data_IF_610972464443
#
_entry.id   IF_610972464443
#
_cell.length_a   1.000
_cell.length_b   1.000
_cell.length_c   1.000
_cell.angle_alpha   90.00
_cell.angle_beta   90.00
_cell.angle_gamma   90.00
#
_symmetry.space_group_name_H-M   'P 1'
#
loop_
_entity.id
_entity.type
_entity.pdbx_description
1 polymer ?
#
# COMPACT_ATOMS: atom_id res chain seq x y z
N UNK A 1 -23.89 -51.57 -34.36
CA UNK A 1 -23.85 -50.38 -34.17
C UNK A 1 -24.19 -49.24 -34.59
N UNK A 2 -25.65 -48.39 -35.06
CA UNK A 2 -25.78 -47.86 -35.57
C UNK A 2 -25.00 -46.21 -35.91
N UNK A 3 -24.02 -46.10 -36.82
CA UNK A 3 -23.42 -45.04 -37.45
C UNK A 3 -24.52 -44.06 -37.67
N UNK A 4 -24.20 -42.97 -37.46
CA UNK A 4 -25.20 -41.79 -37.82
C UNK A 4 -24.14 -40.70 -37.95
N UNK A 5 -24.45 -40.00 -38.84
CA UNK A 5 -23.93 -37.95 -38.65
C UNK A 5 -25.30 -37.21 -39.14
N UNK A 6 -25.50 -36.35 -37.92
CA UNK A 6 -26.66 -35.41 -38.13
C UNK A 6 -25.70 -33.93 -38.05
N UNK A 7 -26.10 -33.16 -38.89
CA UNK A 7 -25.95 -31.47 -39.33
C UNK A 7 -26.88 -30.78 -39.55
N UNK A 8 -26.99 -29.40 -38.50
CA UNK A 8 -28.11 -28.85 -38.50
C UNK A 8 -27.74 -27.21 -38.56
N UNK A 9 -28.17 -26.34 -39.13
CA UNK A 9 -27.73 -24.65 -38.57
C UNK A 9 -28.80 -24.20 -38.20
N UNK A 10 -28.68 -23.64 -37.20
CA UNK A 10 -29.21 -23.05 -36.18
C UNK A 10 -29.34 -21.45 -36.21
N UNK A 11 -29.76 -20.29 -36.32
CA UNK A 11 -30.04 -19.09 -36.16
C UNK A 11 -30.86 -18.38 -35.03
N UNK A 12 -30.65 -17.35 -34.76
CA UNK A 12 -31.19 -16.78 -33.06
C UNK A 12 -31.14 -17.24 -32.28
N UNK A 13 -30.25 -18.48 -31.69
CA UNK A 13 -29.62 -19.34 -30.76
C UNK A 13 -29.57 -18.23 -29.69
N UNK A 14 -30.02 -18.51 -28.61
CA UNK A 14 -29.58 -17.58 -27.43
C UNK A 14 -30.03 -18.50 -25.93
N UNK A 15 -28.80 -18.19 -24.95
CA UNK A 15 -28.97 -19.05 -23.86
C UNK A 15 -27.83 -18.88 -22.91
N UNK A 16 -28.05 -19.84 -21.60
CA UNK A 16 -26.44 -19.33 -21.03
C UNK A 16 -25.17 -19.70 -21.81
N UNK A 17 -24.20 -19.43 -21.63
CA UNK A 17 -23.17 -19.53 -22.55
C UNK A 17 -21.79 -19.74 -21.66
N UNK A 18 -22.20 -20.50 -20.14
CA UNK A 18 -20.88 -20.91 -19.14
C UNK A 18 -21.32 -20.68 -18.04
N UNK A 19 -20.56 -20.27 -17.01
CA UNK A 19 -21.06 -19.37 -15.79
C UNK A 19 -21.94 -18.78 -15.22
N UNK A 20 -22.96 -18.54 -13.87
CA UNK A 20 -24.21 -18.22 -13.87
C UNK A 20 -24.27 -16.59 -14.10
N UNK A 21 -24.89 -16.31 -14.96
CA UNK A 21 -25.35 -14.42 -15.56
C UNK A 21 -24.47 -14.25 -16.74
N UNK A 22 -23.89 -15.56 -17.25
CA UNK A 22 -23.76 -14.99 -18.69
C UNK A 22 -24.32 -15.77 -19.77
N UNK A 23 -24.58 -14.84 -20.57
CA UNK A 23 -25.63 -15.19 -21.74
C UNK A 23 -25.18 -15.33 -23.18
N UNK A 24 -25.18 -15.76 -23.98
CA UNK A 24 -25.25 -15.19 -25.31
C UNK A 24 -26.29 -14.95 -26.02
N UNK A 25 -26.47 -14.30 -27.22
CA UNK A 25 -27.67 -13.70 -28.33
C UNK A 25 -27.01 -13.76 -29.33
N UNK A 26 -28.02 -13.86 -30.78
CA UNK A 26 -27.64 -13.91 -31.55
C UNK A 26 -26.86 -14.71 -32.23
N UNK A 27 -26.95 -15.93 -32.16
CA UNK A 27 -26.42 -17.29 -32.08
C UNK A 27 -26.48 -17.71 -33.43
N UNK A 28 -25.44 -17.87 -34.51
CA UNK A 28 -25.84 -18.43 -35.80
C UNK A 28 -24.38 -19.94 -35.42
N UNK A 29 -25.14 -21.00 -35.64
CA UNK A 29 -24.20 -22.07 -35.24
C UNK A 29 -24.45 -22.93 -35.76
N UNK A 30 -23.60 -23.62 -36.15
CA UNK A 30 -23.70 -25.04 -36.94
C UNK A 30 -23.52 -26.15 -36.31
N UNK A 31 -24.31 -27.21 -35.45
CA UNK A 31 -24.37 -28.07 -34.67
C UNK A 31 -23.93 -29.76 -35.57
N UNK A 32 -23.09 -30.35 -35.23
CA UNK A 32 -22.83 -31.70 -35.91
C UNK A 32 -22.84 -32.54 -34.60
N UNK A 33 -23.82 -33.76 -34.67
CA UNK A 33 -23.82 -34.63 -33.81
C UNK A 33 -23.21 -36.22 -34.47
N UNK A 34 -22.70 -37.54 -33.97
CA UNK A 34 -22.58 -38.43 -34.37
C UNK A 34 -22.50 -39.35 -32.51
N UNK A 35 -22.11 -40.48 -33.19
CA UNK A 35 -22.31 -41.77 -31.84
C UNK A 35 -21.15 -41.17 -30.65
N UNK A 36 -19.64 -40.56 -31.55
CA UNK A 36 -18.99 -40.23 -30.34
C UNK A 36 -19.22 -38.96 -29.93
N UNK A 37 -19.58 -38.16 -29.84
CA UNK A 37 -19.87 -36.81 -29.84
C UNK A 37 -20.21 -35.51 -30.27
N UNK A 38 -20.84 -34.56 -29.84
CA UNK A 38 -21.40 -33.25 -30.72
C UNK A 38 -20.36 -32.37 -30.77
N UNK A 39 -20.30 -31.39 -31.98
CA UNK A 39 -19.71 -30.47 -31.79
C UNK A 39 -21.32 -28.77 -32.69
N UNK A 40 -20.58 -27.98 -31.77
CA UNK A 40 -21.23 -26.70 -32.03
C UNK A 40 -20.20 -25.56 -32.03
N UNK A 41 -20.42 -25.27 -33.35
CA UNK A 41 -19.41 -24.13 -34.02
C UNK A 41 -20.01 -22.68 -34.56
N UNK A 42 -19.73 -21.59 -34.27
CA UNK A 42 -20.55 -20.45 -34.51
C UNK A 42 -20.17 -18.85 -34.43
N UNK A 43 -20.69 -17.77 -34.31
CA UNK A 43 -20.42 -16.58 -33.97
C UNK A 43 -22.05 -16.52 -33.38
N UNK A 44 -21.80 -15.51 -31.88
CA UNK A 44 -22.52 -15.07 -31.66
C UNK A 44 -22.21 -13.67 -30.49
N UNK A 45 -23.08 -13.19 -29.24
CA UNK A 45 -23.08 -12.05 -28.55
C UNK A 45 -22.45 -12.11 -27.29
N UNK A 46 -21.50 -12.27 -26.75
CA UNK A 46 -21.85 -12.26 -25.11
C UNK A 46 -21.47 -11.11 -24.62
N UNK A 47 -22.15 -10.55 -23.80
CA UNK A 47 -22.17 -9.35 -23.47
C UNK A 47 -21.76 -8.43 -23.87
N UNK A 48 -23.18 -8.15 -25.82
CA UNK A 48 -22.71 -6.81 -26.54
C UNK A 48 -21.38 -7.15 -27.62
N UNK A 49 -20.29 -8.43 -27.30
CA UNK A 49 -19.24 -8.17 -27.74
C UNK A 49 -19.47 -9.70 -29.03
N UNK A 50 -19.31 -9.40 -30.00
CA UNK A 50 -19.04 -10.07 -31.00
C UNK A 50 -18.14 -11.43 -30.61
N UNK A 51 -18.49 -12.41 -30.39
CA UNK A 51 -18.08 -14.04 -30.21
C UNK A 51 -17.87 -14.80 -31.19
N UNK A 52 -16.65 -15.35 -31.14
CA UNK A 52 -16.47 -16.92 -32.21
C UNK A 52 -16.86 -18.08 -30.71
N UNK A 53 -17.72 -18.92 -30.99
CA UNK A 53 -17.88 -20.06 -30.27
C UNK A 53 -17.24 -21.35 -30.74
N UNK A 54 -16.91 -21.81 -29.76
CA UNK A 54 -16.78 -24.00 -30.57
C UNK A 54 -16.77 -24.75 -28.73
N UNK A 55 -18.23 -25.14 -29.11
CA UNK A 55 -18.13 -26.24 -27.90
C UNK A 55 -18.30 -27.73 -28.70
N UNK A 56 -17.51 -28.46 -28.27
CA UNK A 56 -17.28 -30.17 -27.66
C UNK A 56 -17.78 -31.07 -27.04
N UNK A 57 -18.94 -31.62 -27.01
CA UNK A 57 -19.43 -32.86 -25.80
C UNK A 57 -18.49 -34.36 -26.60
N UNK A 58 -18.00 -35.01 -25.93
CA UNK A 58 -17.34 -36.26 -26.36
C UNK A 58 -18.75 -37.33 -25.23
N UNK A 59 -18.95 -38.15 -25.98
CA UNK A 59 -19.64 -39.32 -25.19
C UNK A 59 -18.86 -40.25 -25.07
N UNK A 60 -19.71 -41.18 -24.34
CA UNK A 60 -18.88 -42.62 -23.18
C UNK A 60 -18.06 -42.26 -22.88
N UNK A 61 -17.24 -41.47 -22.27
CA UNK A 61 -16.51 -41.03 -21.19
C UNK A 61 -16.81 -41.68 -20.24
N UNK A 62 -15.68 -41.36 -19.00
CA UNK A 62 -15.97 -42.10 -17.97
C UNK A 62 -16.42 -40.66 -17.21
N UNK A 63 -17.63 -41.13 -16.26
CA UNK A 63 -18.24 -40.31 -15.23
C UNK A 63 -17.34 -38.96 -14.37
N UNK A 64 -16.06 -39.27 -14.20
CA UNK A 64 -14.91 -38.50 -13.69
C UNK A 64 -14.11 -37.38 -14.96
N UNK A 65 -14.41 -37.75 -16.14
CA UNK A 65 -13.46 -37.24 -16.63
C UNK A 65 -14.75 -35.70 -17.44
N UNK A 66 -14.02 -34.65 -17.42
CA UNK A 66 -14.87 -33.44 -18.57
C UNK A 66 -15.04 -34.36 -19.77
N UNK A 67 -16.38 -33.96 -20.19
CA UNK A 67 -16.93 -34.25 -21.39
C UNK A 67 -17.35 -33.36 -22.78
N UNK A 68 -17.12 -31.71 -21.90
CA UNK A 68 -17.43 -30.52 -22.02
C UNK A 68 -16.76 -30.04 -21.90
N UNK A 69 -16.44 -29.47 -23.70
CA UNK A 69 -15.53 -27.93 -23.80
C UNK A 69 -15.69 -27.00 -24.35
N UNK A 70 -15.81 -26.10 -23.77
CA UNK A 70 -16.19 -24.63 -24.51
C UNK A 70 -15.37 -23.60 -24.85
N UNK A 71 -14.76 -23.32 -26.05
CA UNK A 71 -13.96 -22.19 -26.33
C UNK A 71 -14.72 -20.95 -26.88
N UNK A 72 -14.24 -20.06 -26.58
CA UNK A 72 -14.34 -18.53 -26.81
C UNK A 72 -13.86 -17.56 -27.42
N UNK A 73 -13.84 -17.12 -28.62
CA UNK A 73 -12.46 -16.19 -28.70
C UNK A 73 -13.33 -14.59 -29.27
N UNK A 74 -13.16 -13.77 -27.89
CA UNK A 74 -13.36 -12.56 -28.65
C UNK A 74 -12.55 -11.14 -28.27
N UNK A 75 -13.21 -10.17 -28.58
CA UNK A 75 -12.90 -8.80 -28.78
C UNK A 75 -13.62 -7.66 -27.41
N UNK A 76 -13.18 -7.82 -26.67
CA UNK A 76 -14.24 -7.04 -25.73
C UNK A 76 -13.93 -5.83 -25.21
N UNK A 77 -14.74 -4.78 -24.45
CA UNK A 77 -14.69 -3.53 -23.76
C UNK A 77 -14.24 -3.91 -22.45
N UNK A 78 -13.28 -3.09 -21.57
CA UNK A 78 -13.37 -3.42 -20.03
C UNK A 78 -15.13 -3.52 -19.86
N UNK A 79 -16.15 -2.64 -20.04
CA UNK A 79 -17.31 -2.87 -19.56
C UNK A 79 -18.08 -4.18 -20.15
N UNK A 80 -17.83 -4.65 -20.90
CA UNK A 80 -17.95 -5.98 -21.39
C UNK A 80 -17.56 -7.12 -20.90
N UNK A 81 -16.34 -6.95 -20.14
CA UNK A 81 -15.58 -7.65 -19.37
C UNK A 81 -16.41 -7.58 -17.58
N UNK A 82 -16.70 -6.33 -17.92
CA UNK A 82 -17.61 -5.97 -16.12
C UNK A 82 -18.94 -7.31 -15.89
N UNK A 83 -19.70 -7.39 -17.06
CA UNK A 83 -20.91 -7.72 -17.23
C UNK A 83 -20.64 -9.23 -17.30
N UNK A 84 -19.60 -10.20 -17.70
CA UNK A 84 -19.28 -10.90 -17.27
C UNK A 84 -18.41 -11.45 -16.23
N UNK A 85 -18.61 -10.84 -15.05
CA UNK A 85 -17.78 -11.01 -14.03
C UNK A 85 -16.27 -10.39 -13.88
N UNK A 86 -15.57 -10.28 -14.27
CA UNK A 86 -14.89 -9.72 -14.42
C UNK A 86 -14.51 -8.11 -14.41
N UNK A 87 -14.65 -7.37 -12.91
CA UNK A 87 -14.77 -5.68 -12.83
C UNK A 87 -13.33 -5.25 -12.99
N UNK A 88 -13.10 -5.01 -14.02
CA UNK A 88 -11.66 -4.32 -14.80
C UNK A 88 -11.85 -2.91 -15.18
N UNK A 89 -12.99 -2.34 -15.14
CA UNK A 89 -13.46 -1.13 -15.63
C UNK A 89 -12.81 -0.01 -15.11
N UNK A 90 -12.61 -0.40 -14.02
CA UNK A 90 -12.22 0.71 -13.04
C UNK A 90 -10.49 1.19 -12.43
N UNK A 91 -9.48 -0.10 -13.87
CA UNK A 91 -8.41 -0.39 -13.65
C UNK A 91 -7.86 0.15 -15.31
N UNK A 92 -9.15 -0.40 -16.12
CA UNK A 92 -8.53 -0.12 -17.56
C UNK A 92 -9.56 0.25 -18.86
N UNK A 93 -9.45 0.81 -19.64
CA UNK A 93 -10.13 1.11 -20.69
C UNK A 93 -9.43 0.47 -22.05
N UNK A 94 -10.45 0.67 -22.77
CA UNK A 94 -9.61 -0.08 -24.71
C UNK A 94 -10.79 -1.10 -24.67
N UNK A 95 -9.60 -2.00 -25.97
CA UNK A 95 -9.96 -3.10 -26.59
C UNK A 95 -9.26 -4.46 -25.87
N UNK A 96 -10.07 -5.37 -25.46
CA UNK A 96 -9.48 -6.45 -25.13
C UNK A 96 -9.19 -7.75 -26.08
N UNK A 97 -8.02 -8.61 -26.41
CA UNK A 97 -8.57 -9.68 -26.57
C UNK A 97 -8.77 -10.72 -25.99
N UNK A 98 -9.86 -11.68 -26.26
CA UNK A 98 -10.60 -12.47 -25.33
C UNK A 98 -10.28 -14.40 -25.83
N UNK A 99 -9.27 -15.10 -25.21
CA UNK A 99 -9.12 -16.59 -25.64
C UNK A 99 -9.68 -17.38 -24.24
N UNK A 100 -10.83 -17.98 -24.16
CA UNK A 100 -11.33 -18.41 -23.24
C UNK A 100 -11.67 -19.88 -23.34
N UNK A 101 -11.18 -20.87 -22.77
CA UNK A 101 -11.32 -22.27 -22.83
C UNK A 101 -11.81 -22.64 -21.33
N UNK A 102 -13.40 -23.08 -21.34
CA UNK A 102 -13.95 -23.60 -19.96
C UNK A 102 -14.02 -25.20 -20.48
N UNK A 103 -14.23 -26.29 -19.33
CA UNK A 103 -13.80 -27.48 -19.24
C UNK A 103 -14.93 -28.03 -18.35
N UNK A 104 -16.14 -29.07 -18.58
CA UNK A 104 -16.82 -29.85 -17.09
C UNK A 104 -17.53 -30.71 -17.99
N UNK A 105 -18.55 -30.98 -17.05
CA UNK A 105 -19.53 -32.08 -17.75
C UNK A 105 -21.11 -31.67 -18.09
N UNK A 106 -21.41 -31.88 -18.78
CA UNK A 106 -22.86 -31.29 -19.69
C UNK A 106 -22.72 -29.69 -19.48
N UNK A 107 -23.54 -29.04 -18.58
CA UNK A 107 -23.62 -27.62 -18.30
C UNK A 107 -22.52 -27.37 -16.91
N UNK A 108 -21.97 -28.66 -16.58
CA UNK A 108 -21.52 -28.54 -14.74
C UNK A 108 -19.96 -28.24 -14.91
N UNK A 109 -19.80 -26.46 -15.42
CA UNK A 109 -18.20 -26.54 -15.38
C UNK A 109 -17.44 -26.24 -13.98
N UNK A 110 -15.80 -27.09 -14.27
CA UNK A 110 -14.89 -27.70 -13.59
C UNK A 110 -13.96 -26.75 -13.41
N UNK A 111 -13.32 -26.34 -14.84
CA UNK A 111 -12.18 -25.82 -15.03
C UNK A 111 -12.33 -24.83 -15.97
N UNK A 112 -11.83 -23.31 -16.16
CA UNK A 112 -11.56 -22.32 -16.76
C UNK A 112 -9.77 -22.04 -17.13
N UNK A 113 -9.42 -21.76 -18.32
CA UNK A 113 -8.07 -21.08 -18.79
C UNK A 113 -8.84 -19.71 -19.68
N UNK A 114 -7.97 -18.88 -19.33
CA UNK A 114 -8.33 -17.50 -19.66
C UNK A 114 -7.22 -16.98 -20.42
N UNK A 115 -7.05 -16.21 -21.53
CA UNK A 115 -5.88 -15.78 -21.95
C UNK A 115 -6.58 -13.95 -22.73
N UNK A 116 -5.62 -13.44 -21.77
CA UNK A 116 -6.16 -11.77 -22.10
C UNK A 116 -4.95 -10.97 -23.40
N UNK A 117 -5.31 -10.31 -24.26
CA UNK A 117 -4.45 -9.75 -24.88
C UNK A 117 -4.80 -7.96 -24.46
N UNK A 118 -3.55 -7.28 -23.76
CA UNK A 118 -4.07 -6.18 -23.55
C UNK A 118 -3.02 -4.77 -23.92
N UNK A 119 -2.81 -5.71 -25.58
CA UNK A 119 -1.96 -4.32 -26.01
C UNK A 119 -3.02 -2.89 -26.41
N UNK A 120 -4.46 -3.39 -26.71
CA UNK A 120 -4.99 -1.93 -26.86
C UNK A 120 -5.51 -1.73 -25.84
N UNK A 121 -5.46 -2.06 -24.80
CA UNK A 121 -6.11 -1.60 -23.60
C UNK A 121 -5.29 -0.53 -23.07
N UNK A 122 -5.84 0.92 -22.28
CA UNK A 122 -5.04 1.56 -21.38
C UNK A 122 -5.15 1.05 -20.04
N UNK A 123 -4.17 0.98 -18.85
CA UNK A 123 -4.11 0.35 -17.31
C UNK A 123 -3.99 1.87 -16.74
N UNK A 124 -4.78 2.01 -15.72
CA UNK A 124 -4.20 2.49 -14.48
C UNK A 124 -4.48 1.99 -13.17
N UNK A 125 -3.65 1.68 -12.26
CA UNK A 125 -3.90 0.85 -11.38
C UNK A 125 -3.47 2.55 -9.82
N UNK A 126 -4.00 2.21 -9.37
CA UNK A 126 -4.31 3.37 -8.18
C UNK A 126 -2.89 3.29 -7.29
N UNK A 127 -2.59 4.81 -6.91
CA UNK A 127 -1.04 5.16 -6.57
C UNK A 127 -0.48 5.55 -7.52
N UNK A 128 -0.57 5.26 -9.09
CA UNK A 128 0.50 5.07 -9.46
C UNK A 128 1.48 4.02 -9.83
N UNK A 129 0.58 2.92 -9.35
CA UNK A 129 1.83 1.85 -9.28
C UNK A 129 1.67 1.07 -10.55
N UNK A 130 1.22 0.99 -11.49
CA UNK A 130 1.50 0.63 -12.90
C UNK A 130 0.05 1.39 -13.51
N UNK A 131 0.79 2.43 -14.85
CA UNK A 131 0.57 2.84 -16.00
C UNK A 131 0.66 2.45 -17.40
N UNK A 132 -0.17 2.08 -17.76
CA UNK A 132 0.16 1.65 -19.15
C UNK A 132 -0.48 2.29 -20.67
N UNK A 133 -0.18 2.84 -21.40
CA UNK A 133 -1.16 3.33 -22.86
C UNK A 133 -1.46 2.35 -23.38
N UNK A 134 -2.49 2.26 -23.97
CA UNK A 134 -3.19 1.89 -25.73
C UNK A 134 -1.77 1.63 -26.27
N UNK A 135 -1.95 0.63 -27.05
CA UNK A 135 -0.50 0.10 -28.20
C UNK A 135 0.39 -0.20 -27.12
N UNK A 136 0.79 -0.75 -26.33
CA UNK A 136 2.08 -0.73 -25.50
C UNK A 136 1.30 -2.35 -25.46
N UNK A 137 2.70 -3.36 -25.10
CA UNK A 137 2.34 -5.12 -25.06
C UNK A 137 1.84 -5.39 -23.67
N UNK A 138 1.17 -6.04 -23.60
CA UNK A 138 0.71 -6.83 -22.37
C UNK A 138 -0.29 -8.25 -22.41
N UNK A 139 -0.43 -8.93 -21.59
CA UNK A 139 -0.91 -10.05 -21.49
C UNK A 139 -0.97 -10.32 -20.15
N UNK A 140 -1.81 -10.87 -19.67
CA UNK A 140 -2.61 -11.92 -18.95
C UNK A 140 -3.08 -13.47 -19.20
N UNK A 141 -2.91 -14.06 -18.29
CA UNK A 141 -3.69 -15.33 -18.64
C UNK A 141 -3.63 -15.88 -17.28
N UNK A 142 -4.71 -16.66 -16.92
CA UNK A 142 -5.59 -17.20 -16.01
C UNK A 142 -6.00 -18.35 -15.58
N UNK A 143 -5.57 -19.28 -14.72
CA UNK A 143 -6.22 -20.82 -14.68
C UNK A 143 -7.00 -20.92 -13.03
N UNK A 144 -8.30 -21.18 -13.71
CA UNK A 144 -9.27 -21.35 -12.16
C UNK A 144 -9.95 -22.78 -12.17
N UNK A 145 -10.11 -23.41 -11.17
CA UNK A 145 -11.04 -24.43 -11.41
C UNK A 145 -12.22 -24.10 -9.48
N UNK A 146 -13.36 -24.66 -9.86
CA UNK A 146 -14.45 -24.73 -9.07
C UNK A 146 -14.62 -26.07 -8.25
N UNK A 147 -14.54 -25.91 -7.06
CA UNK A 147 -14.35 -27.26 -5.98
C UNK A 147 -15.54 -27.76 -5.60
N UNK A 148 -15.47 -29.15 -5.57
CA UNK A 148 -17.49 -29.53 -4.74
C UNK A 148 -18.00 -28.90 -3.81
N UNK A 149 -16.98 -28.07 -2.77
CA UNK A 149 -17.99 -27.01 -1.85
C UNK A 149 -18.62 -25.81 -2.59
N UNK A 150 -18.18 -25.30 -3.75
CA UNK A 150 -18.27 -24.44 -4.60
C UNK A 150 -17.13 -23.14 -4.23
N UNK A 151 -15.76 -23.79 -3.69
CA UNK A 151 -15.07 -22.83 -3.92
C UNK A 151 -14.18 -22.37 -5.12
N UNK A 152 -13.37 -21.14 -5.37
CA UNK A 152 -12.61 -21.13 -6.22
C UNK A 152 -11.35 -20.86 -6.06
N UNK A 153 -10.88 -22.08 -6.95
CA UNK A 153 -9.04 -22.00 -7.01
C UNK A 153 -8.76 -21.48 -7.73
N UNK A 154 -8.21 -20.15 -7.53
CA UNK A 154 -7.26 -19.67 -9.11
C UNK A 154 -5.65 -20.49 -8.60
N UNK A 155 -5.46 -21.43 -9.99
CA UNK A 155 -4.21 -22.31 -9.41
C UNK A 155 -2.89 -21.12 -10.43
N UNK A 156 -3.19 -20.34 -11.28
CA UNK A 156 -2.52 -19.71 -11.69
C UNK A 156 -3.06 -18.15 -12.40
N UNK A 157 -2.55 -17.26 -11.60
CA UNK A 157 -3.38 -15.53 -12.85
C UNK A 157 -1.50 -14.98 -12.93
N UNK A 158 -1.30 -15.03 -14.28
CA UNK A 158 -0.20 -14.30 -14.52
C UNK A 158 -0.31 -13.06 -15.45
N UNK A 159 0.90 -11.95 -15.39
CA UNK A 159 0.17 -10.74 -16.01
C UNK A 159 1.79 -10.24 -16.36
N UNK A 160 1.94 -10.45 -17.56
CA UNK A 160 3.38 -9.42 -18.16
C UNK A 160 2.98 -8.49 -19.24
N UNK A 161 4.35 -7.36 -19.24
CA UNK A 161 4.02 -6.49 -19.84
C UNK A 161 5.57 -5.69 -19.61
N UNK A 162 6.52 -4.40 -20.53
CA UNK A 162 6.77 -4.71 -19.81
C UNK A 162 7.79 -3.80 -18.97
N UNK A 163 7.24 -3.43 -18.33
CA UNK A 163 7.65 -2.81 -16.81
C UNK A 163 6.55 -3.49 -15.94
N UNK A 164 5.94 -4.34 -16.19
CA UNK A 164 5.20 -4.83 -15.21
C UNK A 164 5.57 -7.07 -15.07
N UNK A 165 5.77 -7.62 -14.30
CA UNK A 165 5.27 -9.00 -13.76
C UNK A 165 4.45 -9.40 -12.57
N UNK A 166 3.65 -10.34 -12.92
CA UNK A 166 2.73 -10.50 -11.17
C UNK A 166 2.52 -12.22 -11.82
N UNK A 167 2.95 -13.11 -10.88
CA UNK A 167 2.65 -14.48 -10.88
C UNK A 167 2.05 -14.56 -9.18
N UNK A 168 0.78 -14.82 -8.96
CA UNK A 168 -0.24 -15.28 -8.12
C UNK A 168 -0.79 -16.51 -8.27
N UNK A 169 -1.29 -17.46 -7.20
CA UNK A 169 -2.02 -18.20 -7.04
C UNK A 169 -3.65 -17.51 -5.97
N UNK A 170 -4.17 -18.02 -5.62
CA UNK A 170 -5.52 -17.48 -4.78
C UNK A 170 -6.62 -18.90 -4.67
N UNK A 171 -7.40 -18.73 -3.22
CA UNK A 171 -8.33 -19.88 -2.81
C UNK A 171 -9.40 -18.47 -2.78
N UNK A 172 -10.69 -18.48 -3.32
CA UNK A 172 -11.61 -17.65 -2.58
C UNK A 172 -13.07 -18.74 -2.21
N UNK A 173 -13.55 -18.00 -1.27
CA UNK A 173 -14.30 -18.83 -0.55
C UNK A 173 -15.85 -18.52 -1.57
N UNK A 174 -16.75 -19.69 -1.22
CA UNK A 174 -18.15 -19.72 -2.28
C UNK A 174 -18.56 -18.06 -2.43
N UNK A 175 -18.93 -17.52 -1.43
CA UNK A 175 -19.24 -16.01 -1.90
C UNK A 175 -17.99 -15.16 -2.47
N UNK A 176 -17.09 -15.59 -3.17
CA UNK A 176 -15.70 -15.03 -3.72
C UNK A 176 -15.10 -13.71 -2.50
N UNK A 177 -14.97 -14.60 -1.55
CA UNK A 177 -13.75 -13.80 -0.25
C UNK A 177 -11.93 -14.48 -0.68
N UNK A 178 -11.81 -13.53 -0.58
CA UNK A 178 -9.83 -13.90 -0.35
C UNK A 178 -9.83 -14.54 0.76
N UNK A 179 -9.48 -16.20 0.69
CA UNK A 179 -9.19 -16.76 1.83
C UNK A 179 -7.47 -16.99 1.98
N UNK A 180 -6.88 -16.94 1.13
CA UNK A 180 -5.01 -17.00 0.66
C UNK A 180 -5.42 -16.76 -0.50
N UNK A 181 -4.06 -16.41 -0.64
CA UNK A 181 -3.15 -15.88 -1.42
C UNK A 181 -1.58 -15.97 -1.60
N UNK A 182 -1.03 -16.54 -2.73
CA UNK A 182 0.59 -16.43 -2.84
C UNK A 182 1.08 -15.48 -3.87
N UNK A 183 1.28 -14.47 -3.77
CA UNK A 183 2.14 -13.91 -5.25
C UNK A 183 3.58 -14.61 -5.27
N UNK A 184 4.23 -15.54 -6.16
CA UNK A 184 5.72 -15.82 -6.23
C UNK A 184 6.67 -14.65 -6.29
N UNK A 185 5.87 -13.76 -7.50
CA UNK A 185 6.21 -12.39 -8.05
C UNK A 185 5.37 -11.09 -7.89
N UNK A 186 6.17 -10.67 -7.14
CA UNK A 186 4.96 -8.57 -7.90
C UNK A 186 6.16 -8.06 -8.22
N UNK A 187 6.33 -7.49 -9.37
CA UNK A 187 7.24 -6.99 -10.16
C UNK A 187 6.83 -5.40 -11.00
N UNK A 188 7.32 -3.90 -10.51
CA UNK A 188 6.65 -3.31 -11.25
C UNK A 188 8.51 -2.14 -11.32
N UNK A 189 8.17 -1.81 -12.52
CA UNK A 189 9.91 -1.46 -12.95
C UNK A 189 9.71 -0.06 -12.13
N UNK A 190 10.89 0.16 -11.33
CA UNK A 190 11.52 1.53 -9.84
C UNK A 190 10.06 1.36 -9.51
N UNK A 191 9.36 0.40 -8.74
CA UNK A 191 7.97 0.50 -7.64
C UNK A 191 8.23 -0.58 -7.17
N UNK A 192 7.98 -1.91 -7.52
CA UNK A 192 8.10 -2.92 -6.75
C UNK A 192 8.87 -4.07 -7.23
N UNK A 193 9.71 -4.76 -6.16
CA UNK A 193 10.24 -6.26 -6.40
C UNK A 193 9.92 -6.99 -5.34
N UNK A 194 9.20 -8.00 -5.43
CA UNK A 194 8.52 -8.67 -4.34
C UNK A 194 8.33 -9.82 -4.19
N UNK A 195 7.43 -10.83 -3.46
CA UNK A 195 6.87 -11.84 -2.79
C UNK A 195 5.85 -11.74 -1.83
N UNK A 196 4.76 -12.05 -1.88
CA UNK A 196 3.79 -11.34 -0.98
C UNK A 196 2.45 -13.11 -0.70
N UNK A 197 2.99 -13.05 0.56
CA UNK A 197 1.63 -14.18 0.81
C UNK A 197 0.68 -12.91 1.55
N UNK A 198 -0.76 -14.12 1.67
CA UNK A 198 -1.81 -13.21 2.49
C UNK A 198 -2.99 -14.49 2.16
N UNK A 199 -3.33 -14.76 3.68
CA UNK A 199 -3.80 -15.59 4.37
C UNK A 199 -4.84 -15.42 5.11
N UNK A 200 -6.26 -16.24 5.32
CA UNK A 200 -7.66 -15.78 6.89
C UNK A 200 -7.68 -16.96 7.35
N UNK A 201 -6.84 -18.09 8.10
CA UNK A 201 -6.55 -18.99 8.69
C UNK A 201 -8.22 -19.23 9.15
N UNK A 202 -8.64 -18.54 9.65
CA UNK A 202 -10.07 -18.50 10.60
C UNK A 202 -11.18 -18.48 10.08
N UNK A 203 -11.10 -18.15 8.44
CA UNK A 203 -12.04 -18.12 7.55
C UNK A 203 -12.48 -16.75 6.87
N UNK A 204 -13.34 -16.50 6.01
CA UNK A 204 -13.59 -15.45 5.32
C UNK A 204 -13.64 -14.53 6.37
N UNK A 205 -14.40 -14.01 7.10
CA UNK A 205 -14.51 -13.03 8.05
C UNK A 205 -13.33 -12.79 9.15
N UNK A 206 -12.12 -13.91 8.98
CA UNK A 206 -11.29 -13.93 10.28
C UNK A 206 -10.20 -12.81 10.10
N UNK A 207 -8.89 -13.14 10.54
CA UNK A 207 -7.80 -12.12 10.78
C UNK A 207 -7.12 -12.19 9.18
N UNK A 208 -6.82 -10.95 8.52
CA UNK A 208 -6.26 -10.96 7.10
C UNK A 208 -4.80 -10.87 8.22
N UNK A 209 -3.75 -12.16 7.59
CA UNK A 209 -2.24 -11.76 7.49
C UNK A 209 -1.68 -12.04 6.15
N UNK A 210 -1.23 -10.98 6.31
CA UNK A 210 -0.02 -10.69 4.84
C UNK A 210 1.45 -10.17 5.02
N UNK A 211 2.40 -11.26 4.53
CA UNK A 211 3.85 -11.63 4.50
C UNK A 211 4.35 -11.17 3.31
N UNK A 212 4.95 -10.18 3.06
CA UNK A 212 5.98 -9.57 2.32
C UNK A 212 7.55 -9.20 2.61
N UNK A 213 8.00 -9.90 1.35
CA UNK A 213 9.24 -10.16 1.51
C UNK A 213 10.30 -9.91 -0.15
N UNK A 214 11.11 -9.02 -0.62
CA UNK A 214 11.89 -8.93 -1.37
C UNK A 214 13.31 -8.02 -1.13
N UNK A 215 13.40 -7.66 -3.07
CA UNK A 215 14.55 -6.79 -2.32
C UNK A 215 14.72 -5.66 -2.63
N UNK A 216 13.31 -4.55 -3.39
CA UNK A 216 12.43 -3.42 -3.34
C UNK A 216 11.21 -2.95 -3.08
N UNK A 217 10.94 -1.86 -2.40
CA UNK A 217 10.04 -1.38 -2.69
C UNK A 217 9.99 0.07 -2.76
N UNK A 218 9.20 0.71 -3.29
CA UNK A 218 8.74 2.30 -3.45
C UNK A 218 8.04 2.67 -2.39
N UNK A 219 7.94 2.90 -1.31
CA UNK A 219 6.57 3.03 -0.74
C UNK A 219 6.03 4.52 -0.42
N UNK A 220 6.51 5.37 -1.31
CA UNK A 220 6.20 7.06 -1.46
C UNK A 220 4.33 6.85 -1.59
N UNK A 221 3.81 6.34 -2.03
CA UNK A 221 2.02 6.56 -2.32
C UNK A 221 1.38 6.05 -0.93
N UNK A 222 2.51 4.80 -0.52
CA UNK A 222 1.79 3.67 0.21
C UNK A 222 1.82 4.61 1.80
N UNK A 223 2.62 5.73 1.83
CA UNK A 223 2.83 6.50 3.55
C UNK A 223 1.64 7.33 3.04
N UNK A 224 1.38 8.25 1.86
CA UNK A 224 0.15 9.03 1.89
C UNK A 224 -0.98 8.43 2.04
N UNK A 225 -1.33 7.21 2.16
CA UNK A 225 -2.28 6.38 2.67
C UNK A 225 -2.64 6.14 4.19
N UNK A 226 -1.33 5.46 4.11
CA UNK A 226 -1.24 5.11 5.95
C UNK A 226 -1.08 6.51 6.99
N UNK A 227 -0.38 7.88 6.49
CA UNK A 227 -0.21 9.04 7.32
C UNK A 227 -1.55 9.07 8.10
N UNK A 228 -1.34 9.27 9.35
CA UNK A 228 -3.01 9.42 10.34
C UNK A 228 -3.08 10.45 9.80
N UNK A 229 -3.69 11.25 8.73
CA UNK A 229 -4.49 12.52 9.09
C UNK A 229 -6.13 11.99 9.04
N UNK A 230 -6.34 12.62 10.59
CA UNK A 230 -7.35 12.37 11.26
C UNK A 230 -8.86 11.82 10.51
N UNK A 231 -8.77 10.88 9.78
CA UNK A 231 -9.89 9.72 9.98
C UNK A 231 -8.84 8.88 9.51
N UNK A 232 -8.61 7.87 10.75
CA UNK A 232 -8.43 6.60 10.65
C UNK A 232 -9.04 5.66 9.19
N UNK A 233 -8.51 5.48 8.46
CA UNK A 233 -8.64 4.47 7.31
C UNK A 233 -9.35 3.37 8.88
N UNK A 234 -10.54 3.10 8.83
CA UNK A 234 -11.23 2.05 9.54
C UNK A 234 -10.74 0.85 8.04
N UNK A 235 -9.81 -0.07 8.39
CA UNK A 235 -10.22 -1.03 7.32
C UNK A 235 -10.88 -2.14 7.43
N UNK A 236 -11.72 -1.84 8.10
CA UNK A 236 -13.03 -2.78 8.53
C UNK A 236 -12.87 -3.73 9.33
N UNK A 237 -11.17 -4.48 9.03
CA UNK A 237 -11.41 -5.80 9.08
C UNK A 237 -10.03 -5.87 9.86
N UNK A 238 -9.10 -6.99 10.79
CA UNK A 238 -8.83 -6.77 11.54
C UNK A 238 -6.99 -7.59 10.37
N UNK A 239 -5.99 -6.85 10.82
CA UNK A 239 -5.08 -7.28 9.83
C UNK A 239 -3.56 -7.16 10.37
N UNK A 240 -2.64 -8.59 10.17
CA UNK A 240 -1.22 -8.64 10.82
C UNK A 240 -0.39 -8.46 9.42
N UNK A 241 0.23 -7.41 9.79
CA UNK A 241 1.36 -7.18 8.48
C UNK A 241 2.67 -7.92 8.70
N UNK A 242 3.36 -8.32 7.90
CA UNK A 242 4.66 -8.45 8.35
C UNK A 242 5.58 -8.46 7.05
N UNK A 243 6.68 -7.26 7.17
CA UNK A 243 7.40 -7.26 5.88
C UNK A 243 9.19 -7.43 6.22
N UNK A 244 10.21 -8.26 4.85
CA UNK A 244 10.95 -8.04 5.07
C UNK A 244 11.58 -7.84 4.22
N UNK A 245 12.35 -6.47 3.76
CA UNK A 245 12.64 -6.19 2.40
C UNK A 245 14.43 -5.39 2.55
N UNK A 246 14.88 -5.85 1.50
CA UNK A 246 16.16 -5.06 1.16
C UNK A 246 16.45 -3.59 1.11
N UNK A 247 15.61 -2.95 0.45
CA UNK A 247 15.24 -2.06 0.03
C UNK A 247 14.00 -1.36 0.05
N UNK A 248 14.22 0.12 0.85
CA UNK A 248 12.76 0.81 0.83
C UNK A 248 12.93 1.80 0.42
N UNK A 249 12.18 2.74 -0.45
CA UNK A 249 12.39 4.17 -0.38
C UNK A 249 11.11 4.63 0.36
N UNK A 250 10.91 5.83 0.60
CA UNK A 250 10.36 6.63 1.00
C UNK A 250 10.59 7.88 0.90
N UNK A 251 9.33 8.79 0.00
CA UNK A 251 9.94 10.26 -0.75
C UNK A 251 11.44 9.57 -1.32
N UNK A 252 12.26 10.51 -1.71
CA UNK A 252 13.93 10.06 -1.79
C UNK A 252 14.39 9.92 -0.68
N UNK A 253 14.36 9.31 0.21
CA UNK A 253 15.22 8.74 1.26
C UNK A 253 15.19 7.31 1.66
N UNK A 254 16.27 6.70 1.33
CA UNK A 254 16.50 4.92 1.24
C UNK A 254 16.94 4.32 2.62
N UNK A 255 16.08 3.45 2.97
CA UNK A 255 16.51 2.91 4.13
C UNK A 255 16.61 1.30 3.59
N UNK A 256 17.81 0.39 4.26
CA UNK A 256 18.07 -0.87 3.91
C UNK A 256 17.43 -1.89 4.91
N UNK A 257 17.71 -3.41 4.88
CA UNK A 257 17.41 -4.24 5.77
C UNK A 257 16.42 -4.03 6.29
N UNK A 258 14.89 -3.66 5.87
CA UNK A 258 14.02 -3.45 6.65
C UNK A 258 13.24 -4.37 7.00
N UNK A 259 12.83 -4.64 8.26
CA UNK A 259 11.95 -5.34 8.73
C UNK A 259 10.49 -4.64 9.67
N UNK A 260 9.37 -4.79 8.96
CA UNK A 260 8.09 -4.34 9.71
C UNK A 260 7.21 -5.32 9.94
N UNK A 261 6.44 -4.70 11.26
CA UNK A 261 5.77 -5.44 11.64
C UNK A 261 4.33 -4.29 11.82
N UNK A 262 3.25 -4.65 11.76
CA UNK A 262 2.46 -3.84 12.05
C UNK A 262 0.90 -4.42 11.78
N UNK A 263 0.08 -4.86 13.02
CA UNK A 263 -1.29 -4.86 13.43
C UNK A 263 -1.99 -4.09 14.05
N UNK A 264 -3.05 -4.09 13.04
CA UNK A 264 -4.43 -3.18 12.62
C UNK A 264 -5.76 -3.84 13.53
N UNK A 265 -6.07 -3.29 13.77
CA UNK A 265 -7.92 -3.75 14.73
C UNK A 265 -8.59 -2.84 14.24
N UNK A 266 -10.08 -2.72 14.73
CA UNK A 266 -10.93 -2.23 13.91
C UNK A 266 -10.89 -0.94 15.00
N UNK A 267 -10.41 -1.12 16.10
CA UNK A 267 -10.16 0.11 17.01
C UNK A 267 -8.95 1.17 16.63
N UNK A 268 -7.83 0.81 16.07
CA UNK A 268 -6.69 0.97 15.88
C UNK A 268 -5.51 0.62 15.62
N UNK A 269 -3.81 0.76 15.78
CA UNK A 269 -2.93 0.54 15.19
C UNK A 269 -2.72 0.04 17.06
N UNK A 270 -2.69 -1.60 17.38
CA UNK A 270 -2.36 -2.13 18.38
C UNK A 270 -0.81 -2.49 18.27
N UNK A 271 -0.26 -2.68 17.35
CA UNK A 271 1.24 -2.55 17.30
C UNK A 271 2.10 -2.55 15.87
N UNK A 272 2.98 -1.70 16.08
CA UNK A 272 3.94 -1.02 15.02
C UNK A 272 5.56 -1.45 15.65
N UNK A 273 5.95 -1.91 14.52
CA UNK A 273 7.90 -2.42 14.67
C UNK A 273 8.64 -2.07 13.24
N UNK A 274 9.28 -1.18 13.18
CA UNK A 274 10.11 -0.85 11.97
C UNK A 274 11.57 -0.79 12.74
N UNK A 275 12.26 -1.57 12.06
CA UNK A 275 13.66 -1.71 12.04
C UNK A 275 14.12 -1.50 10.90
N UNK A 276 15.17 -0.73 10.77
CA UNK A 276 15.63 -0.44 9.23
C UNK A 276 16.86 -0.13 9.63
N UNK A 277 17.94 -0.22 8.84
CA UNK A 277 19.41 1.11 8.34
C UNK A 277 19.27 2.05 7.36
N UNK A 278 19.11 3.21 7.54
CA UNK A 278 19.83 4.57 7.13
C UNK A 278 20.77 5.01 6.97
N UNK A 279 21.33 5.99 6.15
CA UNK A 279 22.82 6.26 5.64
C UNK A 279 23.48 6.70 6.77
N UNK A 280 22.92 6.72 8.03
CA UNK A 280 23.95 7.28 9.00
C UNK A 280 24.07 5.88 10.41
N UNK A 281 23.07 5.26 10.11
CA UNK A 281 22.68 4.04 11.10
C UNK A 281 21.42 3.65 11.19
N UNK A 282 21.30 2.64 12.53
CA UNK A 282 19.99 1.90 12.33
C UNK A 282 19.20 3.14 12.66
N UNK A 283 17.63 2.79 12.24
CA UNK A 283 16.31 3.32 12.85
C UNK A 283 15.26 2.19 13.19
N UNK A 284 14.96 2.31 14.63
CA UNK A 284 14.13 1.95 15.43
C UNK A 284 12.92 2.50 15.44
N UNK A 285 11.37 1.86 15.50
CA UNK A 285 10.47 2.80 15.94
C UNK A 285 9.78 1.43 16.37
N UNK A 286 9.27 1.51 17.56
CA UNK A 286 8.31 0.30 18.48
C UNK A 286 7.25 0.91 19.01
N UNK A 287 5.60 0.63 18.67
CA UNK A 287 4.58 1.09 19.36
C UNK A 287 3.89 0.10 19.69
N UNK A 288 4.44 -0.84 20.89
CA UNK A 288 3.54 -2.02 21.35
C UNK A 288 3.01 -2.24 22.76
N UNK A 289 2.13 -2.80 22.69
CA UNK A 289 1.28 -2.90 23.83
C UNK A 289 2.19 -3.97 24.98
N UNK A 290 1.96 -3.31 26.20
CA UNK A 290 3.06 -3.73 27.34
C UNK A 290 1.87 -5.04 27.66
N UNK A 291 2.52 -6.26 28.40
CA UNK A 291 1.82 -7.25 28.71
C UNK A 291 0.56 -7.30 29.41
N UNK A 292 0.95 -6.90 31.16
CA UNK A 292 0.20 -6.47 32.10
C UNK A 292 -0.42 -5.88 31.87
N UNK A 293 -0.69 -4.64 31.97
CA UNK A 293 -1.38 -3.35 31.55
C UNK A 293 -2.07 -3.21 30.26
N UNK A 294 -1.54 -3.54 29.18
CA UNK A 294 -2.36 -2.92 27.77
C UNK A 294 -1.96 -1.75 27.20
N UNK A 295 -1.24 -1.21 27.69
CA UNK A 295 -0.92 0.40 27.50
C UNK A 295 0.51 -0.06 26.35
N UNK A 296 0.16 0.88 25.21
CA UNK A 296 0.99 0.91 24.32
C UNK A 296 2.15 1.96 24.66
N UNK A 297 3.30 1.27 24.36
CA UNK A 297 4.26 2.20 24.94
C UNK A 297 4.99 2.55 22.97
N UNK A 298 5.77 3.55 23.55
CA UNK A 298 6.58 4.39 21.82
C UNK A 298 7.48 4.78 22.15
N UNK A 299 8.12 4.01 21.54
CA UNK A 299 10.18 4.44 21.13
C UNK A 299 10.47 4.44 19.91
N UNK A 300 11.19 5.71 19.37
CA UNK A 300 11.78 5.77 18.34
C UNK A 300 12.86 6.44 18.31
N UNK A 301 13.88 5.83 17.86
CA UNK A 301 15.43 6.07 17.77
C UNK A 301 16.28 5.99 16.54
N UNK A 302 16.98 7.49 16.26
CA UNK A 302 17.41 7.06 14.54
C UNK A 302 18.53 8.28 15.16
N UNK A 303 19.70 8.27 14.30
CA UNK A 303 20.91 9.27 14.15
C UNK A 303 20.76 10.47 13.07
N UNK A 304 19.49 10.35 11.90
CA UNK A 304 19.00 11.41 11.38
C UNK A 304 17.84 11.56 11.52
N UNK A 305 17.39 12.92 12.25
CA UNK A 305 16.00 13.62 13.07
C UNK A 305 15.33 14.06 11.03
N UNK A 306 15.93 14.60 10.41
CA UNK A 306 15.85 15.49 9.23
C UNK A 306 15.51 14.13 8.26
N UNK A 307 16.12 12.99 8.01
CA UNK A 307 15.93 11.87 7.14
C UNK A 307 14.42 11.77 7.37
N UNK A 308 14.26 11.25 8.91
CA UNK A 308 12.99 10.14 9.63
C UNK A 308 11.57 11.17 9.24
N UNK A 309 12.11 13.09 9.79
CA UNK A 309 10.66 13.92 9.37
C UNK A 309 10.67 14.11 8.01
N UNK A 310 11.75 13.55 6.89
CA UNK A 310 11.72 14.25 5.75
C UNK A 310 10.33 12.89 5.19
N UNK A 311 11.26 11.65 5.76
CA UNK A 311 10.44 10.42 5.46
C UNK A 311 9.10 10.54 5.89
N UNK A 312 8.81 10.27 7.05
CA UNK A 312 7.46 10.71 7.64
C UNK A 312 6.59 11.59 8.21
N UNK A 313 6.70 12.55 8.02
CA UNK A 313 6.22 13.62 8.43
C UNK A 313 6.42 14.86 6.93
N UNK A 314 7.55 14.51 6.28
CA UNK A 314 7.19 15.63 5.25
C UNK A 314 7.75 16.71 5.57
N UNK A 315 8.64 17.10 6.38
CA UNK A 315 9.53 17.85 6.87
C UNK A 315 10.56 17.98 6.47
N UNK A 316 11.30 18.76 5.21
CA UNK A 316 11.87 18.88 4.60
C UNK A 316 13.24 20.03 5.50
N UNK A 317 12.85 20.60 5.95
CA UNK A 317 13.71 21.69 6.86
C UNK A 317 14.85 21.78 8.05
N UNK A 318 14.69 20.15 8.52
CA UNK A 318 15.71 19.60 9.21
C UNK A 318 16.89 18.98 8.66
N UNK A 319 17.79 18.77 8.96
CA UNK A 319 19.27 18.25 8.63
C UNK A 319 20.26 17.60 10.01
N UNK A 320 20.27 16.21 9.40
CA UNK A 320 20.95 15.14 10.79
C UNK A 320 20.24 15.38 12.20
N UNK A 321 20.94 14.99 13.18
CA UNK A 321 20.43 15.29 14.03
C UNK A 321 19.96 13.50 15.18
N UNK A 322 20.50 13.31 16.51
CA UNK A 322 19.98 12.34 16.86
C UNK A 322 18.62 12.40 17.09
N UNK A 323 18.03 11.06 16.84
CA UNK A 323 16.31 11.16 17.51
C UNK A 323 16.31 10.11 18.33
N UNK A 324 15.64 10.93 19.59
CA UNK A 324 15.22 9.72 20.37
C UNK A 324 13.70 10.22 21.02
N UNK A 325 12.58 9.31 20.98
CA UNK A 325 11.35 9.69 21.25
C UNK A 325 10.80 8.84 21.83
N UNK A 326 10.33 9.11 23.39
CA UNK A 326 9.58 7.71 24.31
C UNK A 326 8.21 8.58 24.03
N UNK A 327 6.97 7.23 24.69
CA UNK A 327 5.53 8.04 24.66
C UNK A 327 5.14 6.65 25.09
N UNK A 328 4.02 7.34 25.35
CA UNK A 328 2.79 5.98 25.52
C UNK A 328 1.29 6.54 25.14
N UNK A 329 0.42 5.27 24.94
CA UNK A 329 -1.24 5.30 24.99
C UNK A 329 -1.74 4.55 25.55
N UNK A 330 -3.41 5.02 25.72
CA UNK A 330 -3.94 4.33 26.20
C UNK A 330 -3.91 2.62 25.86
N UNK A 331 -4.47 1.93 26.23
CA UNK A 331 -4.71 0.36 25.93
C UNK A 331 -5.87 0.52 24.65
N UNK A 332 -5.48 -0.27 23.77
CA UNK A 332 -6.45 -0.71 22.07
C UNK A 332 -7.91 -0.26 22.45
N UNK A 333 -8.55 0.57 22.03
CA UNK A 333 -9.90 0.45 22.51
C UNK A 333 -10.35 1.66 23.23
N UNK A 334 -9.62 2.32 23.79
CA UNK A 334 -9.62 3.08 25.04
C UNK A 334 -9.37 4.90 24.38
N UNK A 335 -10.12 5.97 25.09
CA UNK A 335 -9.85 7.16 23.97
C UNK A 335 -8.43 7.85 24.84
N UNK A 336 -7.86 8.69 24.11
CA UNK A 336 -6.66 9.40 24.53
C UNK A 336 -5.76 9.25 23.42
N UNK A 337 -4.57 10.03 22.95
CA UNK A 337 -3.62 9.79 22.10
C UNK A 337 -2.14 9.64 23.11
N UNK A 338 -1.59 9.52 22.34
CA UNK A 338 0.03 9.03 22.45
C UNK A 338 0.85 10.29 23.01
N UNK A 339 1.33 10.16 24.19
CA UNK A 339 2.11 11.29 25.48
C UNK A 339 3.43 11.21 25.48
N UNK A 340 4.14 12.00 25.17
CA UNK A 340 5.68 11.70 25.12
C UNK A 340 6.85 12.50 25.62
N UNK A 341 8.05 12.40 25.12
CA UNK A 341 9.02 13.27 25.11
C UNK A 341 9.49 12.73 23.72
N UNK A 342 9.98 14.56 22.79
CA UNK A 342 10.84 13.96 22.13
C UNK A 342 12.06 14.75 22.41
N UNK A 343 13.44 14.22 22.10
CA UNK A 343 14.76 14.83 21.82
C UNK A 343 15.51 14.96 20.96
N UNK A 344 16.20 15.62 20.10
CA UNK A 344 16.71 15.98 19.06
C UNK A 344 18.01 16.55 19.31
N UNK A 345 19.84 15.72 19.16
CA UNK A 345 20.76 16.34 19.08
C UNK A 345 21.26 16.51 17.64
N UNK A 346 22.33 17.63 17.91
CA UNK A 346 22.88 17.73 16.96
C UNK A 346 22.34 17.88 15.24
N UNK A 347 21.45 19.12 15.40
CA UNK A 347 20.64 19.45 13.98
C UNK A 347 20.75 20.91 13.29
N UNK A 348 20.78 20.75 12.03
CA UNK A 348 20.65 22.31 11.13
C UNK A 348 18.99 22.34 11.17
N UNK A 349 18.64 23.63 11.03
CA UNK A 349 17.37 24.21 10.28
C UNK A 349 17.91 24.52 8.94
N UNK A 350 17.46 24.18 8.32
CA UNK A 350 17.45 25.29 6.73
C UNK A 350 16.03 26.61 5.93
N UNK A 351 16.21 26.88 5.21
CA UNK A 351 15.15 27.19 4.49
C UNK A 351 14.03 27.95 5.32
N UNK A 352 14.59 28.81 6.70
CA UNK A 352 13.53 29.29 7.50
C UNK A 352 13.46 30.92 7.51
N UNK A 353 12.53 31.36 5.98
CA UNK A 353 12.23 32.87 5.80
C UNK A 353 12.04 33.76 7.18
N UNK A 354 11.32 33.02 7.68
CA UNK A 354 10.93 33.83 8.90
C UNK A 354 11.97 33.86 10.47
N UNK A 355 12.48 32.72 10.58
CA UNK A 355 13.86 32.72 11.77
C UNK A 355 15.28 33.72 10.53
N UNK A 356 15.16 33.74 9.27
CA UNK A 356 16.09 34.38 8.90
C UNK A 356 16.33 36.05 9.14
N UNK A 357 14.86 36.75 9.04
CA UNK A 357 14.55 37.80 9.16
C UNK A 357 14.34 38.50 10.81
N UNK A 358 14.38 37.46 11.37
CA UNK A 358 14.48 37.62 13.13
C UNK A 358 15.84 37.59 13.14
N UNK A 359 16.44 37.11 12.80
CA UNK A 359 18.20 36.76 13.22
C UNK A 359 18.57 38.22 12.59
N UNK A 360 18.30 38.70 11.21
CA UNK A 360 18.75 40.05 10.26
C UNK A 360 18.25 41.27 11.49
N UNK A 361 17.26 41.02 12.04
CA UNK A 361 16.94 41.76 13.10
C UNK A 361 17.90 42.38 14.31
N UNK A 362 18.68 41.37 14.59
CA UNK A 362 18.95 40.86 16.08
C UNK A 362 20.55 40.60 15.75
N UNK A 363 21.49 39.96 14.51
CA UNK A 363 22.93 40.20 14.71
C UNK A 363 23.37 39.97 13.55
N UNK A 364 24.33 40.48 13.42
CA UNK A 364 25.39 40.34 12.18
C UNK A 364 25.90 39.24 11.59
N UNK A 365 26.49 38.03 13.00
CA UNK A 365 26.87 36.36 13.38
C UNK A 365 25.92 35.81 12.44
N UNK A 366 24.87 36.06 12.85
CA UNK A 366 23.61 35.15 12.39
C UNK A 366 23.36 35.14 11.20
N UNK A 367 23.42 36.41 10.07
CA UNK A 367 23.02 36.72 8.96
C UNK A 367 24.41 36.54 8.08
N UNK A 368 25.54 35.85 8.44
CA UNK A 368 26.64 34.99 8.16
C UNK A 368 26.47 33.72 7.45
N UNK A 369 25.72 32.88 8.36
CA UNK A 369 25.55 31.42 8.23
C UNK A 369 24.20 31.12 7.45
N UNK A 370 23.31 32.02 7.60
CA UNK A 370 22.19 32.37 6.70
C UNK A 370 22.17 32.54 5.05
N UNK A 371 23.09 33.34 4.88
CA UNK A 371 23.48 33.87 3.54
C UNK A 371 25.01 32.82 2.83
N UNK A 372 25.48 32.17 3.75
CA UNK A 372 26.62 30.81 3.20
C UNK A 372 25.28 30.07 2.63
N UNK A 373 24.28 29.77 2.77
CA UNK A 373 24.00 29.02 2.89
C UNK A 373 23.63 27.71 3.75
N UNK A 374 24.42 27.84 5.10
CA UNK A 374 25.01 26.48 5.30
C UNK A 374 23.39 26.46 6.74
N UNK A 375 22.91 27.23 7.15
CA UNK A 375 21.51 26.73 8.36
C UNK A 375 22.04 27.42 9.36
N UNK A 376 21.50 27.40 10.11
CA UNK A 376 21.40 27.50 11.77
C UNK A 376 21.22 25.95 12.46
N UNK A 377 22.85 25.56 12.95
CA UNK A 377 22.69 24.80 13.85
C UNK A 377 22.23 24.54 15.45
N UNK A 378 21.97 23.63 15.50
CA UNK A 378 21.05 23.78 17.14
C UNK A 378 22.09 22.46 17.84
N UNK A 379 22.32 22.57 19.12
CA UNK A 379 23.00 21.51 19.73
C UNK A 379 21.73 20.32 20.41
N UNK A 380 20.36 20.93 20.71
CA UNK A 380 19.45 20.00 21.59
C UNK A 380 17.98 20.82 21.12
N UNK A 381 17.01 19.91 20.90
CA UNK A 381 15.56 20.39 21.39
C UNK A 381 14.89 18.87 21.68
N UNK A 382 14.43 19.69 22.65
CA UNK A 382 13.65 18.92 23.92
C UNK A 382 12.04 19.22 23.89
N UNK A 383 11.59 18.24 24.08
CA UNK A 383 9.63 18.98 24.15
C UNK A 383 8.86 17.82 25.11
N UNK A 384 8.08 18.18 25.79
CA UNK A 384 6.97 17.32 25.75
C UNK A 384 5.69 17.33 24.68
N UNK A 385 5.17 16.23 24.68
CA UNK A 385 3.86 16.23 23.18
C UNK A 385 2.54 15.20 23.53
N UNK A 386 1.89 15.89 23.11
CA UNK A 386 0.81 15.10 22.88
C UNK A 386 -0.21 14.93 21.59
N UNK A 387 0.20 13.67 21.18
CA UNK A 387 -0.94 13.51 19.40
C UNK A 387 -1.86 12.68 19.61
N UNK A 388 -3.05 13.70 18.86
CA UNK A 388 -3.86 12.71 19.03
C UNK A 388 -5.34 13.92 17.85
N UNK A 389 -5.67 12.82 17.10
CA UNK A 389 -6.11 13.25 15.80
C UNK A 389 -5.67 14.10 15.00
N UNK A 390 -4.36 14.03 14.79
CA UNK A 390 -3.81 14.63 13.69
C UNK A 390 -3.25 15.43 14.06
N UNK A 391 -3.12 15.69 15.34
CA UNK A 391 -2.67 16.94 16.04
C UNK A 391 -1.54 16.52 17.54
N UNK A 392 -0.69 17.55 16.81
CA UNK A 392 0.79 17.37 17.58
C UNK A 392 0.45 18.84 18.49
N UNK A 393 0.51 18.43 20.08
CA UNK A 393 0.49 19.94 20.77
C UNK A 393 2.10 19.14 21.79
N UNK A 394 3.13 20.11 21.54
CA UNK A 394 3.99 20.66 21.73
C UNK A 394 4.08 21.79 23.27
N UNK A 395 4.85 21.16 24.70
CA UNK A 395 4.66 21.86 25.28
C UNK A 395 5.82 21.79 26.13
N UNK A 396 6.38 22.82 26.56
CA UNK A 396 7.80 23.07 27.18
C UNK A 396 9.22 23.12 26.33
N UNK A 397 8.68 23.22 25.00
CA UNK A 397 9.67 23.02 24.29
C UNK A 397 10.55 23.68 24.23
N UNK A 398 11.95 23.62 23.83
CA UNK A 398 12.83 24.16 24.19
C UNK A 398 13.94 23.79 23.13
N UNK A 399 14.90 24.97 22.58
CA UNK A 399 15.95 24.46 21.71
C UNK A 399 17.13 25.36 21.77
N UNK A 400 18.08 25.23 22.08
CA UNK A 400 19.58 25.27 21.68
C UNK A 400 20.78 25.33 20.70
N UNK A 401 21.15 26.61 20.43
CA UNK A 401 22.20 26.34 19.65
C UNK A 401 23.06 27.69 19.70
N UNK A 402 24.25 27.64 19.44
CA UNK A 402 25.45 28.67 19.38
C UNK A 402 25.01 29.99 18.89
N UNK A 403 24.37 30.19 17.86
CA UNK A 403 22.83 31.57 17.45
C UNK A 403 21.95 31.92 17.45
N UNK A 404 20.98 30.83 18.92
CA UNK A 404 19.76 31.03 18.73
C UNK A 404 19.92 30.43 19.95
N UNK A 405 18.44 30.14 20.76
CA UNK A 405 17.94 29.53 21.73
C UNK A 405 16.52 29.96 21.63
N UNK A 406 15.25 28.81 21.96
CA UNK A 406 13.97 29.41 21.76
C UNK A 406 13.60 28.72 23.10
N UNK A 407 12.38 29.20 23.12
CA UNK A 407 11.10 28.22 24.04
C UNK A 407 9.46 28.17 23.42
N UNK A 408 8.88 27.40 23.17
CA UNK A 408 7.97 27.22 23.10
C UNK A 408 6.47 26.66 23.32
N UNK A 409 5.51 27.01 22.93
CA UNK A 409 4.78 26.21 23.02
C UNK A 409 3.83 26.14 21.89
N UNK A 410 3.06 24.81 21.74
CA UNK A 410 2.30 25.31 20.08
C UNK A 410 1.61 24.00 19.75
N UNK A 411 0.89 23.80 18.87
CA UNK A 411 -0.02 23.15 18.13
C UNK A 411 0.18 22.75 16.48
N UNK A 412 0.62 21.44 16.41
CA UNK A 412 0.79 21.39 14.85
C UNK A 412 -0.15 20.64 14.12
N UNK A 413 -1.14 20.75 13.43
CA UNK A 413 -1.97 20.51 12.53
C UNK A 413 -2.18 19.98 11.15
N UNK A 414 -1.65 18.72 10.77
CA UNK A 414 -1.54 17.76 10.18
C UNK A 414 -2.65 17.84 8.92
N UNK A 415 -3.83 17.64 9.17
CA UNK A 415 -4.65 17.55 8.57
C UNK A 415 -4.77 19.02 7.43
N UNK A 416 -5.01 20.10 8.47
CA UNK A 416 -5.18 21.50 8.05
C UNK A 416 -3.87 22.03 7.87
N UNK A 417 -2.94 21.62 7.63
CA UNK A 417 -1.65 21.97 7.65
C UNK A 417 -1.46 23.34 8.22
N UNK A 418 -1.65 23.77 9.50
CA UNK A 418 -1.50 24.36 10.27
C UNK A 418 -0.48 24.56 11.15
N UNK A 419 -0.05 25.76 12.10
CA UNK A 419 0.97 25.56 13.16
C UNK A 419 0.46 26.65 14.06
N UNK A 420 0.38 26.83 15.04
CA UNK A 420 -0.03 28.04 16.00
C UNK A 420 1.25 27.90 16.95
N UNK A 421 1.86 28.80 17.44
CA UNK A 421 3.51 28.49 18.38
C UNK A 421 3.24 29.89 18.87
N UNK A 422 3.07 29.99 20.09
CA UNK A 422 4.03 31.53 20.82
C UNK A 422 5.01 30.98 21.97
N UNK A 423 5.60 31.41 21.89
CA UNK A 423 7.50 31.31 22.71
C UNK A 423 7.83 32.59 22.57
N UNK A 424 9.75 32.57 23.25
CA UNK A 424 10.51 33.38 23.33
C UNK A 424 11.80 32.96 22.31
N UNK A 425 12.25 34.20 21.36
CA UNK A 425 13.28 33.85 20.70
C UNK A 425 14.64 34.45 21.52
N UNK A 426 15.68 33.82 21.82
CA UNK A 426 16.93 34.14 22.27
C UNK A 426 18.18 34.66 21.52
N UNK A 427 18.58 35.35 21.02
CA UNK A 427 19.76 35.60 19.83
C UNK A 427 20.83 35.64 20.50
N UNK A 428 21.46 34.85 20.23
CA UNK A 428 22.94 34.10 21.16
C UNK A 428 24.12 35.44 20.77
N UNK A 429 24.08 36.69 21.56
CA UNK A 429 25.17 37.66 21.20
C UNK A 429 26.29 36.85 22.45
N UNK A 430 27.33 36.64 21.61
CA UNK A 430 28.66 35.91 22.39
C UNK A 430 29.07 36.56 23.66
N UNK A 431 28.42 36.58 24.71
CA UNK A 431 28.17 36.59 26.06
C UNK A 431 28.09 35.62 26.92
N UNK A 432 28.94 34.56 27.28
CA UNK A 432 28.58 33.59 27.86
C UNK A 432 28.74 34.16 29.70
N UNK A 433 28.53 35.25 29.92
CA UNK A 433 28.87 35.74 31.32
C UNK A 433 27.26 36.71 32.11
N UNK A 434 26.27 37.37 30.91
CA UNK A 434 25.48 38.26 31.34
C UNK A 434 24.01 37.16 31.68
N UNK A 435 23.87 35.99 31.15
CA UNK A 435 22.55 35.61 30.81
C UNK A 435 22.77 34.33 32.38
N UNK A 436 23.49 34.18 32.72
CA UNK A 436 23.79 33.08 34.10
C UNK A 436 23.52 34.29 35.05
N UNK A 437 23.63 35.61 35.02
CA UNK A 437 22.87 36.41 36.19
C UNK A 437 21.65 36.58 36.14
N UNK A 438 20.89 36.18 35.07
CA UNK A 438 19.59 36.79 35.04
C UNK A 438 18.34 35.69 35.37
N UNK A 439 17.62 35.68 36.82
CA UNK A 439 17.57 34.66 38.00
C UNK A 439 16.03 33.88 36.99
N UNK A 440 15.57 34.38 35.84
CA UNK A 440 14.72 33.30 35.29
C UNK A 440 15.48 32.94 33.87
N UNK A 441 16.50 33.70 33.38
CA UNK A 441 16.84 33.27 31.92
C UNK A 441 17.78 32.25 32.02
N UNK A 442 18.59 32.01 33.33
CA UNK A 442 19.90 30.97 33.94
C UNK A 442 19.00 29.56 34.20
N UNK A 443 17.89 29.09 34.42
CA UNK A 443 17.10 28.18 34.89
C UNK A 443 16.55 27.85 33.14
N UNK A 444 15.96 28.52 32.63
CA UNK A 444 15.70 28.29 31.16
C UNK A 444 16.73 27.88 30.12
N UNK A 445 18.28 28.48 30.37
CA UNK A 445 19.35 27.83 28.85
C UNK A 445 19.80 26.65 29.96
N UNK A 446 19.81 26.59 31.11
CA UNK A 446 20.44 25.47 31.64
C UNK A 446 19.87 24.17 31.83
N UNK A 447 20.36 23.01 31.42
CA UNK A 447 19.81 21.34 31.95
C UNK A 447 19.54 21.33 33.38
N UNK A 448 18.54 20.97 33.85
CA UNK A 448 18.17 20.53 35.27
C UNK A 448 19.50 19.81 35.86
N UNK A 449 20.66 19.42 34.96
CA UNK A 449 22.32 19.01 36.09
C UNK A 449 22.86 20.21 36.22
N UNK A 450 22.89 21.45 35.68
CA UNK A 450 23.15 22.40 35.98
C UNK A 450 25.07 22.37 34.78
N UNK A 451 24.60 21.97 34.02
CA UNK A 451 25.49 22.09 32.64
C UNK A 451 24.91 23.22 31.75
N UNK A 452 26.03 24.33 31.73
CA UNK A 452 25.57 25.62 30.62
C UNK A 452 25.71 25.08 29.27
N UNK A 453 24.98 26.28 28.77
CA UNK A 453 24.92 26.14 27.22
C UNK A 453 26.29 27.01 27.17
#
# INVERSE_FOLDING_TARGET
DLGFDITGRFEDVSGPAGPPGIALSEGAVTLTINPEGLRAEGDAQIASADAHLVWTETFGLDPEVNSTQVRVTSVMTARELDQIGLPLRRFMDGAVGVDATIEGRGLAFSQMALELDLQDAAIALPAGLWDKPAGEPAAASLQAGVTEDGAVQLDRLRLTGEDVALETSAELAPDGRLLAAQASRVFVRDRLELSAEISRPDGPEGLLQIVVQGPFMDAEDLFGIAAPSGGGATLGASVNFEGVLDRVLVRDQRFTDVGLVLNVRPEGVERFVLEADAAQGPVIVRFEPEADTGVRRLSALGPDAGLLLSAFAGFDNIYGGALRLNGQAPPLGQPGGVSGDIEVAEFTLNRMPLLARILAAGSLEGLGGLLSGQGIGFERLESEFVWQDGIIEMREARVAGASLGATWNGLVDFSDERMSVNGTLLPSYGVNSVLGSVPVLGELLTSRRGEGV
#
